data_IF_240951608332
#
_entry.id   IF_240951608332
#
_cell.length_a   1.000
_cell.length_b   1.000
_cell.length_c   1.000
_cell.angle_alpha   90.00
_cell.angle_beta   90.00
_cell.angle_gamma   90.00
#
_symmetry.space_group_name_H-M   'P 1'
#
loop_
_entity.id
_entity.type
_entity.pdbx_description
1 polymer ?
#
# COMPACT_ATOMS: atom_id res chain seq x y z
N UNK A 1 -25.15 55.16 46.33
CA UNK A 1 -25.68 53.84 45.76
C UNK A 1 -24.59 53.61 44.53
N UNK A 2 -24.23 52.65 44.20
CA UNK A 2 -23.28 52.38 43.10
C UNK A 2 -23.47 50.65 42.97
N UNK A 3 -24.46 50.46 41.84
CA UNK A 3 -24.48 48.92 41.35
C UNK A 3 -23.42 48.71 40.69
N UNK A 4 -22.80 47.66 41.26
CA UNK A 4 -21.64 46.81 40.75
C UNK A 4 -22.17 45.34 39.94
N UNK A 5 -22.42 45.79 38.65
CA UNK A 5 -22.33 44.45 37.89
C UNK A 5 -21.10 43.77 37.87
N UNK A 6 -21.21 42.49 38.26
CA UNK A 6 -20.91 40.97 38.61
C UNK A 6 -20.87 40.43 36.76
N UNK A 7 -20.06 40.64 36.04
CA UNK A 7 -19.60 39.81 34.62
C UNK A 7 -19.22 37.97 34.65
N UNK A 8 -20.25 37.14 34.76
CA UNK A 8 -19.98 35.48 34.49
C UNK A 8 -19.26 35.53 33.50
N UNK A 9 -17.67 35.30 33.31
CA UNK A 9 -17.61 34.51 32.46
C UNK A 9 -17.64 33.30 32.19
N UNK A 10 -18.58 32.96 31.48
CA UNK A 10 -18.92 31.12 30.98
C UNK A 10 -17.59 30.67 30.22
N UNK A 11 -16.18 30.82 30.61
CA UNK A 11 -15.46 29.84 29.92
C UNK A 11 -15.86 28.08 29.55
N UNK A 12 -16.34 28.54 28.31
CA UNK A 12 -17.09 26.81 27.28
C UNK A 12 -15.33 26.96 26.42
N UNK A 13 -14.59 26.43 27.24
CA UNK A 13 -13.49 25.82 26.13
C UNK A 13 -13.77 24.35 25.60
N UNK A 14 -13.86 24.54 24.55
CA UNK A 14 -14.08 22.95 23.49
C UNK A 14 -13.16 22.44 24.01
N UNK A 15 -13.88 20.91 24.72
CA UNK A 15 -12.91 19.70 24.98
C UNK A 15 -12.73 19.10 23.86
N UNK A 16 -11.18 19.21 23.51
CA UNK A 16 -10.84 18.21 22.24
C UNK A 16 -11.27 16.65 22.50
N UNK A 17 -12.21 15.96 21.37
CA UNK A 17 -12.52 15.16 21.41
C UNK A 17 -11.71 13.78 22.14
N UNK A 18 -11.70 13.28 22.87
CA UNK A 18 -10.84 12.49 24.24
C UNK A 18 -10.91 10.74 23.65
N UNK A 19 -11.32 10.84 22.03
CA UNK A 19 -11.23 9.34 21.86
C UNK A 19 -10.05 9.26 20.44
N UNK A 20 -8.99 7.86 20.80
CA UNK A 20 -7.62 8.38 19.46
C UNK A 20 -8.80 8.27 17.97
N UNK A 21 -8.80 8.40 16.62
CA UNK A 21 -9.12 8.20 15.84
C UNK A 21 -9.15 7.02 15.66
N UNK A 22 -10.44 5.89 15.11
CA UNK A 22 -10.08 4.69 14.45
C UNK A 22 -8.69 4.16 13.38
N UNK A 23 -9.38 4.92 12.16
CA UNK A 23 -8.02 4.65 11.07
C UNK A 23 -7.50 6.37 10.98
N UNK A 24 -6.27 6.03 10.45
CA UNK A 24 -5.89 7.57 9.94
C UNK A 24 -5.67 7.01 8.54
N UNK A 25 -6.55 8.12 7.65
CA UNK A 25 -5.51 7.89 6.10
C UNK A 25 -5.16 8.90 6.35
N UNK A 26 -3.78 7.93 5.35
CA UNK A 26 -3.06 8.70 4.60
C UNK A 26 -2.87 9.17 2.90
N UNK A 27 -3.11 10.05 2.69
CA UNK A 27 -3.62 10.59 1.06
C UNK A 27 -1.93 11.29 0.63
N UNK A 28 -1.16 10.57 -0.17
CA UNK A 28 -0.29 11.66 -0.68
C UNK A 28 -0.47 11.93 -1.95
N UNK A 29 -0.06 13.32 -2.27
CA UNK A 29 -0.37 14.08 -3.27
C UNK A 29 0.64 14.56 -3.86
N UNK A 30 0.46 14.77 -5.45
CA UNK A 30 1.78 14.79 -6.20
C UNK A 30 0.93 15.40 -7.88
N UNK A 31 0.79 16.60 -7.89
CA UNK A 31 -0.18 17.12 -8.84
C UNK A 31 -1.26 16.48 -9.26
N UNK A 32 -2.39 16.31 -7.81
CA UNK A 32 -3.43 15.62 -7.87
C UNK A 32 -5.15 16.60 -8.12
N UNK A 33 -4.44 17.58 -8.32
CA UNK A 33 -6.06 18.37 -8.43
C UNK A 33 -7.16 17.95 -9.37
N UNK A 34 -6.97 17.16 -10.44
CA UNK A 34 -7.65 16.53 -11.21
C UNK A 34 -8.60 15.10 -10.45
N UNK A 35 -7.85 14.80 -9.41
CA UNK A 35 -8.35 13.47 -8.78
C UNK A 35 -8.71 13.47 -7.33
N UNK A 36 -7.89 14.34 -6.57
CA UNK A 36 -8.19 13.68 -5.37
C UNK A 36 -9.69 14.42 -4.05
N UNK A 37 -10.17 15.00 -5.32
CA UNK A 37 -11.68 15.16 -4.36
C UNK A 37 -12.42 14.08 -4.75
N UNK A 38 -12.24 13.01 -5.28
CA UNK A 38 -13.19 12.27 -5.46
C UNK A 38 -12.55 11.21 -4.22
N UNK A 39 -11.09 10.85 -4.45
CA UNK A 39 -10.48 10.37 -3.21
C UNK A 39 -11.06 10.82 -1.52
N UNK A 40 -10.85 12.18 -1.55
CA UNK A 40 -11.10 12.69 -0.16
C UNK A 40 -12.62 12.84 -0.06
N UNK A 41 -13.37 12.89 -0.42
CA UNK A 41 -14.93 12.90 -0.38
C UNK A 41 -15.22 11.68 -0.10
N UNK A 42 -14.64 10.80 -0.15
CA UNK A 42 -14.88 9.04 0.10
C UNK A 42 -14.64 8.77 1.17
N UNK A 43 -13.79 9.67 1.90
CA UNK A 43 -13.38 9.91 3.33
C UNK A 43 -14.06 10.48 4.36
N UNK A 44 -14.75 11.35 3.50
CA UNK A 44 -15.50 12.54 4.46
C UNK A 44 -16.82 11.57 5.47
N UNK A 45 -17.63 10.35 4.93
CA UNK A 45 -18.52 10.34 5.82
C UNK A 45 -17.73 9.20 6.98
N UNK A 46 -16.73 9.27 7.15
CA UNK A 46 -15.80 8.44 8.48
C UNK A 46 -15.69 9.53 9.25
N UNK A 47 -15.15 10.94 8.63
CA UNK A 47 -14.51 11.96 9.42
C UNK A 47 -14.70 12.00 11.19
N UNK A 48 -16.06 11.82 11.25
CA UNK A 48 -16.15 11.91 12.98
C UNK A 48 -15.81 10.64 13.67
N UNK A 49 -15.08 9.77 12.97
CA UNK A 49 -14.25 9.16 14.23
C UNK A 49 -12.93 8.05 13.30
N UNK A 50 -12.45 8.85 12.23
CA UNK A 50 -11.31 8.73 11.48
C UNK A 50 -10.51 10.24 11.14
N UNK A 51 -9.64 10.05 11.08
CA UNK A 51 -8.62 11.18 10.25
C UNK A 51 -8.53 10.91 9.00
N UNK A 52 -7.91 12.13 8.38
CA UNK A 52 -7.37 11.95 7.38
C UNK A 52 -6.18 13.09 6.98
N UNK A 53 -5.23 12.52 6.50
CA UNK A 53 -3.28 13.10 6.69
C UNK A 53 -3.24 13.35 5.41
N UNK A 54 -3.98 14.65 4.17
CA UNK A 54 -3.38 14.60 3.02
C UNK A 54 -2.02 15.18 2.98
N UNK A 55 -0.86 14.75 2.30
CA UNK A 55 0.40 15.16 2.07
C UNK A 55 0.92 15.36 0.86
N UNK A 56 0.58 17.03 0.75
CA UNK A 56 1.20 18.08 -0.81
C UNK A 56 2.38 17.58 -0.62
N UNK A 57 2.92 17.13 -1.56
CA UNK A 57 4.58 16.35 -1.80
C UNK A 57 5.00 16.95 -2.91
N UNK A 58 4.84 18.89 -2.66
CA UNK A 58 4.93 19.72 -3.92
C UNK A 58 4.75 20.19 -4.97
N UNK A 59 3.61 19.50 -5.16
CA UNK A 59 2.96 20.21 -6.19
C UNK A 59 2.75 21.30 -6.52
N UNK A 60 2.76 21.66 -7.63
CA UNK A 60 2.55 22.99 -9.06
C UNK A 60 0.94 23.44 -9.30
N UNK A 61 0.15 22.44 -9.61
CA UNK A 61 -1.17 22.62 -9.21
C UNK A 61 -1.99 22.97 -8.62
N UNK A 62 -3.03 22.95 -8.45
CA UNK A 62 -3.97 23.31 -7.01
C UNK A 62 -4.39 22.37 -6.06
N UNK A 63 -3.51 21.36 -6.40
CA UNK A 63 -3.65 20.53 -5.28
C UNK A 63 -3.48 21.03 -3.92
N UNK A 64 -2.58 21.40 -3.41
CA UNK A 64 -2.38 22.13 -2.27
C UNK A 64 -3.50 22.90 -1.51
N UNK A 65 -4.21 23.78 -2.72
CA UNK A 65 -5.22 25.07 -2.37
C UNK A 65 -6.59 24.10 -2.31
N UNK A 66 -6.97 22.80 -3.00
CA UNK A 66 -7.84 22.05 -2.85
C UNK A 66 -8.29 21.31 -1.36
N UNK A 67 -6.13 20.98 -1.02
CA UNK A 67 -6.03 19.98 0.77
C UNK A 67 -6.58 20.91 1.34
N UNK A 68 -6.25 22.19 1.62
CA UNK A 68 -6.87 23.78 2.34
C UNK A 68 -7.92 23.49 2.51
N UNK A 69 -8.84 23.64 1.51
CA UNK A 69 -10.47 24.15 1.45
C UNK A 69 -10.57 22.76 2.55
N UNK A 70 -10.40 21.49 2.28
CA UNK A 70 -11.31 20.47 3.08
C UNK A 70 -10.31 20.43 4.56
N UNK A 71 -8.89 20.65 4.82
CA UNK A 71 -8.91 20.81 6.12
C UNK A 71 -9.38 22.20 6.81
N UNK A 72 -9.85 23.21 6.05
CA UNK A 72 -10.87 24.49 6.12
C UNK A 72 -12.10 23.41 7.09
N UNK A 73 -13.10 22.92 6.10
CA UNK A 73 -14.30 22.48 5.73
C UNK A 73 -14.41 21.54 7.34
N UNK A 74 -13.15 20.58 7.38
CA UNK A 74 -13.11 19.39 8.61
C UNK A 74 -11.86 19.87 9.07
N UNK A 75 -11.60 20.58 10.17
CA UNK A 75 -10.56 21.26 11.11
C UNK A 75 -9.93 20.18 12.13
N UNK A 76 -10.87 19.71 12.74
CA UNK A 76 -10.83 18.56 13.63
C UNK A 76 -10.19 17.11 13.15
N UNK A 77 -10.12 16.82 11.70
CA UNK A 77 -10.60 15.56 11.05
C UNK A 77 -9.44 15.27 10.22
N UNK A 78 -9.25 16.45 9.57
CA UNK A 78 -8.26 16.50 8.21
C UNK A 78 -7.31 17.39 8.71
N UNK A 79 -5.97 16.99 8.21
CA UNK A 79 -4.82 17.73 8.62
C UNK A 79 -3.58 17.74 6.91
N UNK A 80 -3.49 18.78 6.57
CA UNK A 80 -2.70 19.01 5.43
C UNK A 80 -0.95 18.93 5.60
N UNK A 81 0.05 18.61 5.52
CA UNK A 81 1.34 18.68 5.38
C UNK A 81 1.67 19.02 4.15
N UNK A 82 2.42 19.95 4.36
CA UNK A 82 2.74 20.76 2.85
C UNK A 82 4.34 20.40 2.71
N UNK A 83 5.07 19.74 2.06
CA UNK A 83 6.47 19.36 2.38
C UNK A 83 7.13 19.52 0.58
N UNK A 84 8.31 19.85 0.51
CA UNK A 84 9.39 19.74 -0.84
C UNK A 84 8.95 17.99 -1.24
N UNK A 85 9.13 17.89 -2.38
CA UNK A 85 8.62 16.39 -3.15
C UNK A 85 9.85 15.69 -2.92
N UNK A 86 9.46 14.79 -1.73
CA UNK A 86 10.16 13.59 -1.34
C UNK A 86 9.43 11.73 -1.95
N UNK A 87 8.86 12.00 -3.09
CA UNK A 87 7.73 10.50 -3.44
C UNK A 87 7.28 10.43 -2.69
N UNK A 88 6.38 9.31 -3.07
CA UNK A 88 5.35 8.76 -2.50
C UNK A 88 5.65 7.77 -1.13
N UNK A 89 6.89 7.42 -1.09
CA UNK A 89 7.43 7.01 0.30
C UNK A 89 7.58 8.50 1.59
N UNK A 90 8.20 9.03 0.76
CA UNK A 90 8.33 10.16 1.86
C UNK A 90 7.06 10.45 2.38
N UNK A 91 6.06 11.04 1.47
CA UNK A 91 4.76 11.07 1.81
C UNK A 91 3.84 10.41 2.75
N UNK A 92 4.69 9.24 2.37
CA UNK A 92 3.80 7.98 3.77
C UNK A 92 4.47 7.91 4.75
N UNK A 93 6.19 8.15 5.27
CA UNK A 93 6.54 8.75 6.31
C UNK A 93 6.34 9.22 7.15
N UNK A 94 5.89 10.49 6.52
CA UNK A 94 5.43 12.07 7.25
C UNK A 94 3.97 11.59 7.71
N UNK A 95 3.03 11.18 6.66
CA UNK A 95 1.66 10.74 7.24
C UNK A 95 1.88 9.80 8.40
N UNK A 96 2.72 8.76 8.42
CA UNK A 96 2.50 7.98 10.04
C UNK A 96 3.02 8.55 10.97
N UNK A 97 4.19 9.20 10.46
CA UNK A 97 4.95 10.42 11.57
C UNK A 97 3.52 11.06 12.81
N UNK A 98 2.78 11.43 11.68
CA UNK A 98 1.56 12.12 12.27
C UNK A 98 0.47 11.14 12.40
N UNK A 99 0.22 10.31 12.03
CA UNK A 99 -1.22 9.43 12.75
C UNK A 99 -1.45 9.09 13.90
N UNK A 100 -2.83 9.23 14.32
CA UNK A 100 -3.11 8.95 15.61
C UNK A 100 -4.04 7.87 15.89
N UNK A 101 -4.70 7.38 14.25
CA UNK A 101 -5.40 6.25 14.26
C UNK A 101 -4.88 4.93 14.91
N UNK A 102 -5.48 4.12 15.26
CA UNK A 102 -5.36 2.99 15.71
C UNK A 102 -4.87 2.05 14.45
N UNK A 103 -6.13 2.61 13.58
CA UNK A 103 -5.40 1.63 11.77
C UNK A 103 -4.56 2.50 11.69
N UNK A 104 -4.00 2.86 10.59
CA UNK A 104 -3.46 3.21 9.32
C UNK A 104 -3.79 2.67 8.09
N UNK A 105 -3.82 3.12 6.93
CA UNK A 105 -4.66 3.04 5.80
C UNK A 105 -3.95 3.72 4.66
N UNK A 106 -3.05 3.90 3.75
CA UNK A 106 -3.05 4.25 2.46
C UNK A 106 -4.03 4.53 1.46
N UNK A 107 -4.07 5.75 1.08
CA UNK A 107 -5.63 5.77 -0.27
C UNK A 107 -4.40 6.81 -1.17
N UNK A 108 -4.34 6.24 -2.34
CA UNK A 108 -3.28 7.09 -3.30
C UNK A 108 -4.26 8.68 -3.84
N UNK A 109 -4.46 9.28 -4.04
CA UNK A 109 -4.56 10.65 -4.17
C UNK A 109 -5.50 10.22 -5.63
N UNK A 110 -5.87 9.50 -6.48
CA UNK A 110 -6.63 9.26 -7.73
C UNK A 110 -7.27 7.87 -7.41
N UNK A 111 -7.42 7.36 -6.65
CA UNK A 111 -8.33 6.12 -5.74
C UNK A 111 -9.23 6.30 -5.00
N UNK A 112 -10.22 5.76 -4.62
CA UNK A 112 -11.40 5.91 -3.76
C UNK A 112 -11.85 4.56 -2.80
N UNK A 113 -12.34 5.11 -1.74
CA UNK A 113 -13.42 3.83 -1.17
C UNK A 113 -14.93 3.74 -1.28
N UNK A 114 -15.32 2.73 -1.61
CA UNK A 114 -16.92 2.63 -1.85
C UNK A 114 -17.39 2.33 -0.21
N UNK A 115 -18.18 3.27 -0.09
CA UNK A 115 -18.10 4.16 1.62
C UNK A 115 -19.04 2.81 1.82
N UNK A 116 -20.51 2.15 1.31
CA UNK A 116 -20.92 1.18 1.99
C UNK A 116 -20.37 0.38 2.50
N UNK A 117 -19.04 -0.45 1.61
CA UNK A 117 -18.30 -1.34 1.78
C UNK A 117 -17.42 -1.31 3.13
N UNK A 118 -16.60 -0.13 3.00
CA UNK A 118 -15.57 0.48 4.10
C UNK A 118 -16.74 0.82 5.30
N UNK A 119 -18.34 0.76 5.39
CA UNK A 119 -18.32 1.11 6.75
C UNK A 119 -18.67 -0.53 7.57
N UNK A 120 -18.70 -1.60 6.57
CA UNK A 120 -18.49 -2.65 7.23
C UNK A 120 -17.09 -3.14 7.92
N UNK A 121 -16.28 -2.69 7.22
CA UNK A 121 -14.73 -2.69 8.03
C UNK A 121 -14.51 -1.70 8.99
N UNK A 122 -15.25 -0.30 8.91
CA UNK A 122 -14.95 0.35 9.46
C UNK A 122 -15.75 -0.03 11.18
N UNK A 123 -16.80 -0.65 11.31
CA UNK A 123 -17.76 -1.56 12.83
C UNK A 123 -16.96 -2.76 12.95
N UNK A 124 -16.02 -3.33 12.44
CA UNK A 124 -15.41 -4.39 12.72
C UNK A 124 -13.87 -3.06 13.45
N UNK A 125 -13.57 -2.17 12.58
CA UNK A 125 -12.40 -1.65 13.19
C UNK A 125 -12.74 -0.79 14.60
N UNK A 126 -13.91 -0.35 14.55
CA UNK A 126 -14.51 0.45 15.92
C UNK A 126 -14.74 -0.87 17.13
N UNK A 127 -15.23 -2.17 16.91
CA UNK A 127 -15.00 -2.70 17.55
C UNK A 127 -13.84 -3.48 18.45
N UNK A 128 -13.06 -3.49 17.23
CA UNK A 128 -11.11 -4.01 17.93
C UNK A 128 -10.42 -2.69 18.31
N UNK A 129 -10.69 -1.31 18.61
CA UNK A 129 -9.89 -0.47 18.22
C UNK A 129 -9.04 -0.30 19.73
N UNK A 130 -8.91 -1.29 20.79
CA UNK A 130 -8.11 -0.94 22.21
C UNK A 130 -7.23 -1.65 21.10
N UNK A 131 -5.65 -1.27 22.77
CA UNK A 131 -4.87 -1.75 22.56
C UNK A 131 -4.86 -3.47 22.22
N UNK A 132 -5.46 -3.89 23.35
CA UNK A 132 -5.76 -5.25 24.08
C UNK A 132 -6.35 -6.31 22.72
N UNK A 133 -7.43 -6.03 21.80
CA UNK A 133 -8.22 -6.19 20.91
C UNK A 133 -8.37 -5.96 19.15
N UNK A 134 -6.85 -4.58 19.25
CA UNK A 134 -6.92 -4.64 17.90
C UNK A 134 -6.19 -5.80 17.00
N UNK A 135 -6.10 -5.67 15.49
CA UNK A 135 -5.34 -6.57 14.75
C UNK A 135 -4.07 -6.06 14.38
N UNK A 136 -3.22 -6.88 14.38
CA UNK A 136 -2.28 -6.09 13.76
C UNK A 136 -2.34 -5.62 12.20
N UNK A 137 -3.11 -6.78 11.45
CA UNK A 137 -3.82 -6.78 9.85
C UNK A 137 -4.59 -7.13 9.69
N UNK A 138 -5.48 -6.29 9.04
CA UNK A 138 -6.66 -6.35 8.95
C UNK A 138 -6.54 -6.37 7.17
N UNK A 139 -7.05 -7.19 6.42
CA UNK A 139 -7.52 -7.09 5.16
C UNK A 139 -8.76 -7.09 4.61
N UNK A 140 -9.48 -6.03 3.53
CA UNK A 140 -10.28 -6.09 2.97
C UNK A 140 -10.10 -6.27 1.24
N UNK A 141 -11.02 -6.42 0.07
CA UNK A 141 -10.30 -6.23 -1.06
C UNK A 141 -10.27 -5.26 -1.78
N UNK A 142 -9.66 -5.47 -2.98
CA UNK A 142 -9.93 -4.28 -3.63
C UNK A 142 -10.15 -4.21 -5.40
N UNK A 143 -10.47 -3.10 -6.17
CA UNK A 143 -11.10 -3.52 -7.22
C UNK A 143 -10.66 -2.81 -8.08
N UNK A 144 -10.26 -3.06 -9.23
CA UNK A 144 -9.25 -2.63 -10.58
C UNK A 144 -10.99 -2.07 -11.46
N UNK A 145 -10.65 -0.38 -10.97
CA UNK A 145 -11.63 0.13 -11.82
C UNK A 145 -10.59 1.09 -13.34
N UNK A 146 -11.25 0.22 -14.49
CA UNK A 146 -10.75 0.62 -15.63
C UNK A 146 -11.32 1.63 -16.24
N UNK A 147 -10.07 2.68 -16.39
CA UNK A 147 -10.78 4.70 -16.99
C UNK A 147 -11.01 4.10 -18.96
N UNK A 148 -10.52 3.39 -18.78
CA UNK A 148 -10.39 3.00 -20.62
C UNK A 148 -11.55 2.20 -21.60
N UNK A 149 -12.22 1.36 -20.61
CA UNK A 149 -13.83 0.71 -21.07
C UNK A 149 -14.78 0.37 -19.40
N UNK A 150 -14.52 1.48 -18.42
CA UNK A 150 -15.09 1.24 -17.57
C UNK A 150 -15.61 -0.26 -16.75
N UNK A 151 -14.99 -1.25 -16.93
CA UNK A 151 -14.76 -2.72 -16.52
C UNK A 151 -13.83 -2.70 -15.28
N UNK A 152 -14.89 -2.86 -14.20
CA UNK A 152 -14.30 -3.55 -12.77
C UNK A 152 -14.00 -4.90 -12.67
N UNK A 153 -12.89 -4.86 -11.96
CA UNK A 153 -12.62 -6.52 -11.70
C UNK A 153 -11.58 -6.43 -10.10
N UNK A 154 -12.42 -7.58 -9.07
CA UNK A 154 -12.49 -7.30 -8.14
C UNK A 154 -10.91 -8.36 -7.24
N UNK A 155 -10.40 -8.01 -6.89
CA UNK A 155 -9.52 -9.22 -6.15
C UNK A 155 -9.89 -9.55 -4.83
N UNK A 156 -10.28 -10.78 -4.57
CA UNK A 156 -10.78 -11.31 -3.45
C UNK A 156 -10.00 -12.40 -2.90
N UNK A 157 -10.23 -12.49 -1.60
CA UNK A 157 -9.29 -13.11 -0.94
C UNK A 157 -10.16 -14.62 -0.33
N UNK A 158 -11.20 -14.86 -0.61
CA UNK A 158 -12.39 -16.20 -0.49
C UNK A 158 -11.38 -17.58 -0.59
N UNK A 159 -11.72 -18.21 0.59
CA UNK A 159 -10.84 -19.68 0.41
C UNK A 159 -9.31 -19.59 0.84
N UNK A 160 -8.54 -17.99 0.67
CA UNK A 160 -7.35 -18.28 1.09
C UNK A 160 -7.16 -17.64 2.92
N UNK A 161 -8.09 -17.14 3.69
CA UNK A 161 -8.31 -16.58 4.79
C UNK A 161 -9.30 -16.77 5.34
N UNK A 162 -9.79 -16.87 6.41
CA UNK A 162 -11.06 -16.92 7.16
C UNK A 162 -11.76 -15.86 7.20
N UNK A 163 -12.92 -15.90 6.80
CA UNK A 163 -13.83 -14.33 6.88
C UNK A 163 -14.17 -13.88 8.36
N UNK A 164 -14.68 -12.70 8.69
CA UNK A 164 -15.35 -12.43 9.74
C UNK A 164 -15.12 -13.01 11.15
N UNK A 165 -13.37 -13.32 11.57
CA UNK A 165 -13.06 -13.67 12.64
C UNK A 165 -11.55 -13.09 12.29
N UNK A 166 -10.78 -13.47 13.98
CA UNK A 166 -9.91 -13.56 13.86
C UNK A 166 -9.03 -14.80 13.72
N UNK A 167 -7.84 -14.62 13.22
CA UNK A 167 -6.99 -15.58 12.77
C UNK A 167 -5.28 -15.69 12.93
N UNK A 168 -4.56 -16.53 13.13
CA UNK A 168 -2.74 -16.38 12.99
C UNK A 168 -2.81 -17.01 11.47
N UNK A 169 -1.52 -16.96 10.99
CA UNK A 169 -0.44 -17.47 10.06
C UNK A 169 -0.36 -18.81 9.53
N UNK A 170 -0.90 -19.80 10.67
CA UNK A 170 -1.26 -20.84 10.66
C UNK A 170 -2.70 -21.49 9.99
N UNK A 171 -3.60 -19.93 9.46
CA UNK A 171 -4.74 -20.83 8.88
C UNK A 171 -4.70 -19.69 7.25
N UNK A 172 -3.34 -19.01 7.32
CA UNK A 172 -3.69 -18.39 5.98
C UNK A 172 -3.28 -19.66 4.72
N UNK A 173 -3.94 -19.52 3.96
CA UNK A 173 -3.97 -20.59 3.05
C UNK A 173 -2.99 -20.12 1.89
N UNK A 174 -3.04 -20.85 0.84
CA UNK A 174 -1.44 -20.83 -0.32
C UNK A 174 -2.89 -19.83 -1.22
N UNK A 175 -1.92 -18.59 -1.61
CA UNK A 175 -2.91 -17.59 -2.93
C UNK A 175 -2.74 -18.26 -3.75
N UNK A 176 -3.98 -18.27 -4.47
CA UNK A 176 -4.12 -18.43 -6.45
C UNK A 176 -3.15 -17.49 -6.84
N UNK A 177 -2.76 -17.52 -8.08
CA UNK A 177 -2.01 -16.74 -9.00
C UNK A 177 -2.72 -15.28 -9.33
N UNK A 178 -4.15 -15.27 -9.17
CA UNK A 178 -4.69 -14.36 -9.10
C UNK A 178 -5.39 -13.59 -7.86
N UNK A 179 -4.95 -14.41 -6.62
CA UNK A 179 -4.84 -13.87 -5.44
C UNK A 179 -3.53 -13.01 -5.03
N UNK A 180 -3.31 -11.81 -5.33
CA UNK A 180 -1.90 -11.19 -5.34
C UNK A 180 -2.50 -9.86 -4.07
N UNK A 181 -1.56 -10.09 -2.88
CA UNK A 181 -2.09 -8.52 -1.72
C UNK A 181 -1.20 -7.79 -2.00
N UNK A 182 -2.26 -6.64 -2.14
CA UNK A 182 -1.61 -4.84 -2.14
C UNK A 182 -1.68 -4.49 -0.74
N UNK A 183 -0.50 -3.36 -0.83
CA UNK A 183 -1.38 -2.38 -0.08
C UNK A 183 -2.54 -1.71 0.25
N UNK A 184 -3.05 -1.60 -1.54
CA UNK A 184 -4.97 -1.43 -0.91
C UNK A 184 -5.16 -1.88 -0.43
N UNK A 185 -5.16 -3.46 -0.28
CA UNK A 185 -5.88 -4.52 0.23
C UNK A 185 -5.54 -4.35 2.08
N UNK A 186 -5.05 -3.76 2.51
CA UNK A 186 -4.20 -3.91 3.92
C UNK A 186 -4.23 -2.36 4.79
N UNK A 187 -4.69 -2.62 6.21
CA UNK A 187 -5.23 -2.14 7.51
C UNK A 187 -4.25 -2.15 8.18
N UNK A 188 -2.97 -1.76 8.69
CA UNK A 188 -2.18 -2.20 9.71
C UNK A 188 -2.42 -1.46 11.12
N UNK A 189 -2.15 -2.13 11.88
CA UNK A 189 -2.18 -1.01 13.29
C UNK A 189 -1.00 -0.45 13.62
N UNK A 190 -1.32 1.01 13.72
CA UNK A 190 -0.07 2.13 14.00
C UNK A 190 0.58 2.11 14.25
N UNK A 191 0.66 1.76 15.60
CA UNK A 191 1.53 1.05 16.25
C UNK A 191 3.11 0.15 15.95
N UNK A 192 1.99 -0.82 15.33
CA UNK A 192 2.97 -1.79 15.14
C UNK A 192 3.67 -1.07 13.57
N UNK A 193 3.10 -0.44 12.88
CA UNK A 193 3.93 0.25 11.66
C UNK A 193 5.28 0.51 12.34
N UNK A 194 5.21 1.33 13.77
CA UNK A 194 6.57 2.28 14.34
C UNK A 194 7.39 1.31 15.09
N UNK A 195 6.31 -0.24 15.56
CA UNK A 195 7.45 -0.35 16.00
C UNK A 195 8.47 -1.47 15.19
N UNK A 196 7.73 -1.89 14.04
CA UNK A 196 8.80 -2.46 12.64
C UNK A 196 9.77 -1.31 12.29
N UNK A 197 9.78 -0.64 12.53
CA UNK A 197 10.52 0.81 12.05
C UNK A 197 10.61 1.29 10.82
N UNK A 198 9.91 0.28 9.74
CA UNK A 198 9.92 1.05 8.67
C UNK A 198 9.78 2.60 8.41
N UNK A 199 10.93 2.40 6.97
CA UNK A 199 11.20 3.54 6.55
C UNK A 199 11.18 3.84 5.09
N UNK A 200 10.30 4.75 4.45
CA UNK A 200 10.61 4.07 2.87
C UNK A 200 11.64 5.23 2.52
N UNK A 201 12.55 4.93 1.80
CA UNK A 201 13.36 5.75 0.72
C UNK A 201 12.86 7.09 -0.31
N UNK A 202 12.63 7.96 0.06
CA UNK A 202 12.35 9.15 -0.66
C UNK A 202 12.83 8.76 -1.88
N UNK A 203 12.04 9.50 -2.90
CA UNK A 203 11.94 9.85 -4.51
C UNK A 203 12.38 8.77 -5.38
N UNK A 204 11.67 7.35 -4.49
CA UNK A 204 11.86 6.02 -4.72
C UNK A 204 10.40 6.09 -5.06
N UNK A 205 9.71 5.20 -6.60
CA UNK A 205 8.49 4.57 -6.45
C UNK A 205 8.67 3.00 -6.47
N UNK A 206 7.50 2.66 -5.98
CA UNK A 206 7.38 0.76 -6.28
C UNK A 206 7.79 0.55 -4.61
N UNK A 207 7.27 1.65 -3.60
CA UNK A 207 7.31 1.37 -2.44
C UNK A 207 6.60 0.94 -1.58
N UNK A 208 5.08 0.36 -2.09
CA UNK A 208 4.18 0.06 -1.74
C UNK A 208 4.66 -1.34 -0.82
N UNK A 209 5.25 -2.37 -1.94
CA UNK A 209 5.92 -3.51 -1.20
C UNK A 209 6.44 -3.90 -0.56
N UNK A 210 7.45 -3.02 0.01
CA UNK A 210 8.23 -2.72 1.05
C UNK A 210 7.61 -2.33 2.16
N UNK A 211 6.46 -1.46 1.72
CA UNK A 211 5.72 -0.81 3.24
C UNK A 211 4.63 -2.14 3.76
N UNK A 212 4.12 -3.14 2.87
CA UNK A 212 3.86 -4.22 3.41
C UNK A 212 4.60 -5.34 3.92
N UNK A 213 5.60 -5.29 3.04
CA UNK A 213 6.55 -6.86 3.49
C UNK A 213 7.42 -6.56 5.25
N UNK A 214 7.98 -5.12 5.42
CA UNK A 214 8.78 -4.94 6.26
C UNK A 214 7.98 -5.14 7.87
N UNK A 215 6.56 -5.04 7.95
CA UNK A 215 6.05 -5.10 9.63
C UNK A 215 6.02 -6.61 9.59
N UNK A 216 5.88 -7.45 8.63
CA UNK A 216 5.10 -8.54 8.61
C UNK A 216 5.82 -9.67 9.85
N UNK A 217 7.12 -9.70 9.72
CA UNK A 217 7.02 -10.58 11.22
C UNK A 217 6.76 -10.10 12.88
N UNK A 218 6.28 -8.80 12.63
CA UNK A 218 5.57 -8.63 13.58
C UNK A 218 3.71 -8.87 13.89
N UNK A 219 3.39 -9.27 13.09
CA UNK A 219 1.95 -9.74 12.69
C UNK A 219 1.76 -10.64 13.01
N UNK A 220 0.87 -11.07 14.11
CA UNK A 220 0.23 -12.23 14.95
C UNK A 220 -1.62 -11.90 14.56
N UNK A 221 -1.73 -11.34 14.81
CA UNK A 221 -3.50 -11.11 14.64
C UNK A 221 -3.80 -10.57 13.45
N UNK A 222 -4.51 -11.20 13.04
CA UNK A 222 -5.08 -11.10 11.19
C UNK A 222 -6.36 -10.98 11.27
N UNK A 223 -7.08 -10.30 10.40
CA UNK A 223 -8.42 -10.39 9.99
C UNK A 223 -9.09 -10.10 8.52
N UNK A 224 -9.55 -10.87 8.04
CA UNK A 224 -10.18 -10.62 6.77
C UNK A 224 -12.18 -10.26 6.62
N UNK A 225 -12.42 -9.30 6.10
CA UNK A 225 -13.31 -8.91 5.74
C UNK A 225 -13.64 -8.78 4.33
N UNK A 226 -14.51 -9.92 4.04
CA UNK A 226 -14.73 -9.90 2.00
C UNK A 226 -15.43 -8.59 2.06
N UNK A 227 -15.38 -7.80 1.63
CA UNK A 227 -15.35 -6.28 1.07
C UNK A 227 -14.87 -5.91 -0.06
N UNK A 228 -15.22 -5.61 -0.88
CA UNK A 228 -14.54 -4.91 -1.96
C UNK A 228 -14.45 -3.01 -1.74
N UNK A 229 -13.71 -3.12 -1.07
CA UNK A 229 -13.23 -1.59 -0.26
C UNK A 229 -12.72 -0.44 -1.38
N UNK A 230 -11.56 -1.00 -1.36
CA UNK A 230 -10.23 0.51 -2.45
C UNK A 230 -10.95 0.08 -3.92
N UNK A 231 -10.84 1.37 -4.28
CA UNK A 231 -10.87 1.43 -5.69
C UNK A 231 -10.06 1.25 -6.43
N UNK A 232 -8.71 0.84 -7.16
CA UNK A 232 -7.75 1.12 -7.65
C UNK A 232 -8.27 1.76 -8.78
N UNK A 233 -7.84 3.00 -9.55
CA UNK A 233 -8.12 3.49 -10.91
C UNK A 233 -6.90 3.06 -11.87
N UNK A 234 -7.03 2.79 -12.68
CA UNK A 234 -6.06 2.32 -13.82
C UNK A 234 -6.35 2.34 -15.02
N UNK A 235 -5.43 2.69 -16.17
CA UNK A 235 -5.50 3.00 -17.32
C UNK A 235 -5.90 4.40 -17.97
N UNK A 236 -4.96 5.06 -17.06
CA UNK A 236 -4.62 6.75 -17.12
C UNK A 236 -3.21 6.07 -17.61
N UNK A 237 -2.76 7.34 -18.65
CA UNK A 237 -1.08 7.30 -19.63
C UNK A 237 -0.40 7.86 -18.50
N UNK A 238 -0.67 8.53 -17.78
CA UNK A 238 0.60 9.22 -16.67
C UNK A 238 0.90 8.21 -15.39
N UNK A 239 0.20 7.16 -15.18
CA UNK A 239 0.51 6.15 -13.88
C UNK A 239 1.57 5.68 -14.32
N UNK A 240 2.12 5.49 -12.91
CA UNK A 240 3.20 4.89 -12.80
C UNK A 240 3.56 3.56 -12.84
N UNK A 241 2.44 2.57 -13.01
CA UNK A 241 2.26 1.55 -13.36
C UNK A 241 2.67 0.70 -15.19
N UNK A 242 2.28 2.08 -16.15
CA UNK A 242 2.63 1.95 -17.31
C UNK A 242 3.85 1.46 -17.93
N UNK A 243 3.62 0.44 -19.09
CA UNK A 243 5.45 -0.51 -19.19
C UNK A 243 6.13 0.99 -19.46
N UNK A 244 5.95 1.85 -20.48
CA UNK A 244 6.94 2.74 -20.57
C UNK A 244 7.34 3.23 -19.28
N UNK A 245 6.67 3.56 -18.68
CA UNK A 245 7.25 4.31 -16.80
C UNK A 245 7.79 3.64 -16.58
N UNK A 246 7.66 2.60 -16.12
CA UNK A 246 8.55 1.38 -15.79
C UNK A 246 9.64 1.34 -16.20
N UNK A 247 10.07 0.92 -17.63
CA UNK A 247 10.98 1.18 -18.30
C UNK A 247 11.89 2.62 -18.00
N UNK A 248 11.29 3.58 -17.84
CA UNK A 248 12.00 5.22 -17.49
C UNK A 248 12.74 4.69 -16.33
N UNK A 249 11.91 4.55 -15.05
CA UNK A 249 12.12 4.25 -13.71
C UNK A 249 12.83 2.65 -13.55
N UNK A 250 13.60 1.82 -14.49
CA UNK A 250 13.72 0.42 -13.95
C UNK A 250 14.98 0.65 -12.76
N UNK A 251 15.51 1.57 -12.71
CA UNK A 251 16.46 1.31 -11.53
C UNK A 251 15.74 1.67 -9.92
N UNK A 252 14.56 2.54 -10.19
CA UNK A 252 14.10 2.75 -8.55
C UNK A 252 12.93 1.34 -8.63
N UNK A 253 12.71 0.48 -9.43
CA UNK A 253 11.80 -0.81 -9.87
C UNK A 253 13.23 -1.39 -9.20
N UNK A 254 14.00 -1.61 -9.33
CA UNK A 254 15.37 -2.68 -8.92
C UNK A 254 15.91 -2.35 -7.84
N UNK A 255 16.08 -0.86 -7.03
CA UNK A 255 16.16 -0.72 -5.68
C UNK A 255 15.06 -1.15 -4.80
N UNK A 256 13.80 -0.96 -5.21
CA UNK A 256 12.36 -1.37 -4.87
C UNK A 256 13.02 -3.04 -4.57
N UNK A 257 13.07 -3.57 -5.24
CA UNK A 257 13.22 -5.44 -5.67
C UNK A 257 14.60 -5.84 -4.60
N UNK A 258 15.78 -5.13 -4.48
CA UNK A 258 16.66 -4.86 -4.01
C UNK A 258 16.35 -4.95 -2.16
N UNK A 259 15.55 -4.15 -1.86
CA UNK A 259 15.24 -3.77 -0.37
C UNK A 259 14.12 -4.93 0.31
N UNK A 260 13.46 -5.14 -0.91
CA UNK A 260 12.54 -6.20 -0.47
C UNK A 260 13.47 -7.62 0.03
N UNK A 261 14.18 -8.06 -1.16
CA UNK A 261 15.07 -8.92 -1.10
C UNK A 261 16.19 -9.04 0.37
N UNK A 262 16.16 -7.89 0.84
CA UNK A 262 17.45 -7.76 1.86
C UNK A 262 16.90 -7.64 3.00
N UNK A 263 15.57 -7.09 2.82
CA UNK A 263 14.76 -7.02 4.54
C UNK A 263 15.27 -7.99 5.47
N UNK A 264 14.75 -9.00 5.50
CA UNK A 264 14.43 -10.18 6.27
C UNK A 264 14.95 -11.36 5.82
N UNK A 265 16.06 -12.31 6.55
CA UNK A 265 16.59 -13.79 6.09
C UNK A 265 15.01 -14.05 6.52
N UNK A 266 15.15 -15.09 4.58
CA UNK A 266 13.98 -16.02 4.62
C UNK A 266 14.33 -17.38 5.56
N UNK A 267 14.96 -18.06 6.16
CA UNK A 267 15.06 -18.89 6.98
C UNK A 267 14.67 -18.22 8.44
N UNK A 268 15.52 -17.23 8.70
CA UNK A 268 14.13 -16.80 10.06
C UNK A 268 12.87 -16.80 10.07
N UNK A 269 12.48 -16.49 9.22
CA UNK A 269 10.97 -15.66 8.50
C UNK A 269 10.42 -17.16 8.24
N UNK A 270 10.97 -18.20 7.83
CA UNK A 270 10.41 -19.34 7.73
C UNK A 270 10.42 -20.19 9.26
N UNK A 271 10.97 -20.47 10.08
CA UNK A 271 11.52 -20.71 11.43
C UNK A 271 10.69 -20.05 12.62
N UNK A 272 10.43 -19.11 12.09
CA UNK A 272 8.97 -18.13 12.86
C UNK A 272 7.68 -18.56 12.32
N UNK A 273 7.51 -18.44 11.10
CA UNK A 273 6.01 -18.86 10.60
C UNK A 273 6.17 -19.29 8.90
N UNK A 274 5.88 -20.13 8.77
CA UNK A 274 5.97 -20.66 7.24
C UNK A 274 5.12 -20.21 6.40
N UNK A 275 3.64 -20.14 6.73
CA UNK A 275 3.18 -19.50 5.93
C UNK A 275 2.77 -17.95 5.20
N UNK A 276 3.83 -16.86 6.03
CA UNK A 276 4.16 -15.59 6.39
C UNK A 276 5.32 -15.31 5.60
N UNK A 277 6.36 -16.30 5.64
CA UNK A 277 7.34 -16.44 4.74
C UNK A 277 6.77 -16.99 3.22
N UNK A 278 6.21 -17.81 2.85
CA UNK A 278 5.47 -17.94 1.97
C UNK A 278 5.27 -17.15 0.75
N UNK A 279 4.19 -16.22 1.94
CA UNK A 279 3.69 -14.83 1.45
C UNK A 279 4.74 -13.64 0.92
N UNK A 280 5.95 -13.59 1.70
CA UNK A 280 6.98 -13.02 1.52
C UNK A 280 7.35 -13.34 0.26
N UNK A 281 8.48 -14.42 -0.08
CA UNK A 281 8.45 -15.18 -1.31
C UNK A 281 7.57 -15.04 -2.26
N UNK A 282 6.42 -14.98 -2.55
CA UNK A 282 5.41 -14.93 -3.36
C UNK A 282 5.54 -13.50 -3.57
N UNK A 283 5.92 -12.40 -2.64
CA UNK A 283 6.14 -11.18 -3.25
C UNK A 283 7.23 -10.95 -3.73
N UNK A 284 8.18 -11.06 -3.24
CA UNK A 284 9.68 -11.07 -3.65
C UNK A 284 9.09 -11.28 -5.33
N UNK A 285 8.60 -12.83 -5.38
CA UNK A 285 9.18 -13.34 -6.38
C UNK A 285 7.80 -12.51 -7.97
N UNK A 286 7.12 -12.21 -7.41
CA UNK A 286 6.60 -11.32 -8.09
C UNK A 286 7.23 -9.89 -8.67
N UNK A 287 8.03 -9.29 -7.66
CA UNK A 287 8.99 -8.13 -8.15
C UNK A 287 10.06 -8.58 -8.56
N UNK A 288 10.30 -9.99 -8.75
CA UNK A 288 11.73 -10.14 -9.51
C UNK A 288 11.11 -10.35 -10.85
N UNK A 289 9.64 -11.03 -11.00
CA UNK A 289 9.06 -11.56 -12.51
C UNK A 289 8.87 -10.20 -13.10
N UNK A 290 8.17 -8.88 -12.32
CA UNK A 290 8.37 -7.66 -13.19
C UNK A 290 9.61 -7.17 -13.49
N UNK A 291 10.63 -7.26 -12.02
CA UNK A 291 11.86 -6.38 -13.06
C UNK A 291 12.61 -7.17 -14.25
N UNK A 292 12.57 -8.63 -14.58
CA UNK A 292 13.33 -8.89 -15.32
C UNK A 292 12.29 -9.19 -16.27
N UNK A 293 11.68 -9.39 -16.63
CA UNK A 293 10.92 -8.94 -17.84
C UNK A 293 10.77 -7.46 -18.14
N UNK A 294 11.05 -6.44 -17.54
CA UNK A 294 10.68 -5.31 -18.13
C UNK A 294 12.29 -5.08 -18.49
N UNK A 295 13.24 -5.38 -17.87
CA UNK A 295 14.75 -5.35 -18.32
C UNK A 295 14.79 -6.53 -19.50
N UNK A 296 14.23 -7.35 -20.00
CA UNK A 296 13.91 -8.11 -20.83
C UNK A 296 13.21 -7.12 -21.98
N UNK A 297 12.23 -6.50 -22.08
CA UNK A 297 11.79 -5.53 -22.69
C UNK A 297 12.29 -4.61 -23.11
N UNK A 298 13.20 -3.85 -22.06
CA UNK A 298 14.17 -2.73 -22.64
C UNK A 298 14.91 -3.58 -23.64
N UNK A 299 15.76 -4.60 -23.12
CA UNK A 299 16.62 -5.46 -24.15
C UNK A 299 18.29 -5.03 -24.64
N UNK A 300 18.58 -4.04 -23.94
CA UNK A 300 20.15 -3.83 -24.06
C UNK A 300 20.82 -4.36 -23.91
N UNK A 301 22.60 -4.69 -23.49
CA UNK A 301 23.36 -5.45 -23.02
C UNK A 301 23.28 -4.75 -21.52
N UNK A 302 23.03 -3.41 -21.40
CA UNK A 302 23.15 -3.44 -19.94
C UNK A 302 22.10 -3.51 -19.36
N UNK A 303 20.76 -3.77 -20.02
CA UNK A 303 19.68 -3.92 -19.20
C UNK A 303 19.75 -5.85 -18.32
N UNK A 304 20.27 -6.01 -19.74
CA UNK A 304 20.69 -7.68 -19.41
C UNK A 304 21.88 -7.86 -18.45
N UNK A 305 22.66 -6.85 -18.01
CA UNK A 305 23.45 -7.10 -17.21
C UNK A 305 23.14 -7.14 -15.98
N UNK A 306 21.81 -5.79 -15.91
CA UNK A 306 21.33 -5.00 -14.58
C UNK A 306 20.64 -6.23 -14.04
N UNK A 307 19.81 -7.38 -15.17
CA UNK A 307 19.02 -8.50 -14.48
C UNK A 307 20.04 -9.69 -13.90
N UNK A 308 21.19 -9.79 -14.63
CA UNK A 308 22.19 -11.03 -13.74
C UNK A 308 22.71 -10.60 -12.35
N UNK A 309 22.84 -8.63 -11.95
CA UNK A 309 23.47 -8.59 -11.06
C UNK A 309 22.40 -8.22 -9.82
N UNK A 310 20.93 -8.59 -10.12
CA UNK A 310 20.35 -8.89 -9.75
C UNK A 310 19.69 -10.04 -9.12
N UNK A 311 19.92 -11.02 -9.94
CA UNK A 311 19.84 -12.46 -9.42
C UNK A 311 20.76 -12.75 -8.97
N UNK A 312 22.11 -12.53 -8.93
CA UNK A 312 23.19 -12.53 -8.16
C UNK A 312 23.52 -12.30 -6.92
N UNK A 313 22.67 -10.78 -6.69
CA UNK A 313 22.37 -10.19 -5.38
C UNK A 313 21.76 -10.82 -4.45
N UNK A 314 20.67 -11.43 -5.16
CA UNK A 314 19.90 -11.83 -4.06
C UNK A 314 20.37 -13.43 -4.41
N UNK A 315 21.33 -14.20 -4.79
CA UNK A 315 22.15 -15.26 -4.35
C UNK A 315 22.87 -15.21 -2.91
N UNK A 316 23.41 -13.70 -3.14
CA UNK A 316 24.08 -13.65 -1.86
C UNK A 316 23.63 -13.38 -0.87
N UNK A 317 22.57 -12.45 -1.21
CA UNK A 317 22.13 -11.96 0.29
C UNK A 317 20.88 -12.44 0.57
N UNK A 318 20.75 -13.66 0.16
CA UNK A 318 19.31 -14.01 0.54
C UNK A 318 19.70 -15.32 -0.19
N UNK A 319 20.43 -16.65 0.09
CA UNK A 319 20.52 -17.57 -0.63
C UNK A 319 19.20 -18.89 -0.54
N UNK A 320 18.44 -18.28 0.48
CA UNK A 320 16.83 -19.48 0.53
C UNK A 320 16.23 -18.62 -0.01
N UNK A 321 16.11 -17.56 0.26
CA UNK A 321 15.06 -16.86 -1.06
C UNK A 321 15.45 -17.13 -2.29
N UNK A 322 16.55 -16.65 -2.47
CA UNK A 322 16.69 -17.10 -3.92
C UNK A 322 16.37 -18.15 -4.46
N UNK A 323 16.17 -19.56 -3.47
CA UNK A 323 16.30 -20.92 -4.00
C UNK A 323 14.91 -21.13 -4.03
N UNK A 324 13.98 -20.70 -3.14
CA UNK A 324 12.46 -20.71 -3.75
C UNK A 324 11.88 -19.78 -4.63
N UNK A 325 12.65 -18.90 -4.85
CA UNK A 325 12.05 -18.01 -6.39
C UNK A 325 12.83 -18.35 -7.09
N UNK A 326 13.87 -19.24 -7.83
CA UNK A 326 13.98 -19.70 -8.83
C UNK A 326 13.35 -20.80 -9.16
N UNK A 327 12.10 -21.33 -8.19
CA UNK A 327 11.68 -22.42 -8.57
C UNK A 327 10.35 -22.06 -8.98
N UNK A 328 10.17 -20.30 -8.77
CA UNK A 328 9.38 -19.60 -9.62
C UNK A 328 8.86 -19.14 -11.19
N UNK A 329 7.65 -18.77 -11.32
CA UNK A 329 7.72 -17.91 -12.22
C UNK A 329 8.75 -17.07 -12.63
N UNK A 330 9.05 -16.24 -11.92
CA UNK A 330 10.61 -15.25 -12.00
C UNK A 330 12.14 -16.17 -12.30
N UNK A 331 12.07 -17.28 -11.92
CA UNK A 331 12.67 -17.94 -12.30
C UNK A 331 12.96 -19.04 -13.49
N UNK A 332 11.68 -19.30 -13.77
CA UNK A 332 11.70 -19.79 -15.45
C UNK A 332 11.69 -18.74 -16.11
N UNK A 333 11.85 -17.64 -16.18
CA UNK A 333 11.49 -16.08 -17.00
C UNK A 333 12.92 -15.87 -17.12
N UNK A 334 13.90 -16.02 -15.80
CA UNK A 334 14.94 -15.87 -16.25
C UNK A 334 16.03 -17.37 -16.62
N UNK A 335 15.45 -17.75 -17.63
CA UNK A 335 16.19 -18.86 -18.49
C UNK A 335 17.45 -18.35 -19.65
N UNK A 336 18.24 -18.54 -19.44
CA UNK A 336 19.84 -17.57 -20.11
C UNK A 336 19.05 -17.57 -21.71
N UNK A 337 18.37 -18.66 -22.23
CA UNK A 337 18.45 -18.23 -23.90
C UNK A 337 17.59 -17.62 -24.36
N UNK A 338 17.70 -16.74 -25.36
CA UNK A 338 17.01 -15.61 -26.16
C UNK A 338 15.77 -16.20 -26.69
N UNK A 339 15.44 -17.56 -26.83
CA UNK A 339 14.57 -17.50 -27.12
C UNK A 339 13.40 -17.74 -25.57
N UNK A 340 13.90 -18.15 -24.70
CA UNK A 340 12.60 -18.11 -23.31
C UNK A 340 12.75 -16.33 -23.07
N UNK A 341 13.69 -15.81 -22.98
CA UNK A 341 13.36 -14.03 -23.35
C UNK A 341 12.31 -13.70 -23.43
N UNK A 342 12.35 -14.02 -25.36
CA UNK A 342 10.96 -13.67 -26.08
C UNK A 342 9.72 -14.14 -25.58
N UNK A 343 9.76 -15.96 -25.33
CA UNK A 343 8.84 -16.24 -25.22
C UNK A 343 8.17 -15.69 -23.70
N UNK A 344 8.92 -15.38 -22.54
CA UNK A 344 8.50 -14.71 -21.24
C UNK A 344 7.56 -13.23 -21.36
N UNK A 345 8.31 -12.53 -22.35
CA UNK A 345 7.66 -11.05 -22.24
C UNK A 345 6.35 -11.78 -23.33
N UNK A 346 5.96 -12.76 -24.18
CA UNK A 346 4.81 -12.51 -24.76
C UNK A 346 3.99 -13.24 -24.52
N UNK A 347 4.13 -14.29 -23.07
CA UNK A 347 3.20 -14.53 -22.07
C UNK A 347 2.83 -13.37 -21.17
N UNK A 348 4.26 -12.50 -20.97
CA UNK A 348 3.48 -11.82 -19.26
C UNK A 348 2.76 -10.69 -20.88
N UNK A 349 3.06 -10.36 -21.65
CA UNK A 349 2.09 -9.15 -22.71
C UNK A 349 0.86 -9.71 -22.70
N UNK A 350 0.49 -11.36 -22.76
CA UNK A 350 -0.80 -12.12 -23.01
C UNK A 350 -1.52 -11.85 -21.64
N UNK A 351 -0.97 -12.45 -20.93
CA UNK A 351 -1.58 -12.36 -18.88
C UNK A 351 -1.93 -10.37 -19.14
N UNK A 352 -0.90 -9.71 -19.42
CA UNK A 352 -1.84 -8.27 -19.15
C UNK A 352 -2.73 -8.36 -20.02
N UNK A 353 -2.87 -8.26 -21.09
CA UNK A 353 -4.02 -8.06 -21.98
C UNK A 353 -5.21 -9.15 -21.50
N UNK A 354 -5.28 -10.29 -20.44
CA UNK A 354 -6.09 -11.36 -20.36
C UNK A 354 -6.82 -10.65 -19.35
N UNK A 355 -5.76 -10.55 -18.00
CA UNK A 355 -6.09 -10.28 -16.90
C UNK A 355 -6.10 -8.45 -16.38
N UNK A 356 -6.33 -8.10 -17.44
CA UNK A 356 -5.78 -6.44 -17.34
C UNK A 356 -5.76 -5.85 -16.15
N UNK A 357 -4.04 -6.29 -15.48
CA UNK A 357 -3.65 -5.73 -14.90
C UNK A 357 -1.86 -4.96 -15.35
N UNK A 358 -2.19 -3.26 -15.18
CA UNK A 358 -1.17 -2.69 -15.83
C UNK A 358 -1.06 -2.82 -16.73
#
# INVERSE_FOLDING_TARGET
MVHTYAATAASGMPTAPSTRPIVSFVVPCYNSAAYMRTCIDSLVPALDCCEAIIVNDGSTDATLAIAREYETAYPDSIRVIDQENAGWGGGINNGLACARGTYFKVVDSDDWLDVPAFNRVLDVLKAHATPETAFDLVFSNFVYDHVTDGTKHAIRYDGLMPQDRPFGWEEFGKPRIDQYIMVHATWYRTDLLRESGVTLPTNVCYMDGYLMLHPLPLVKRLYYINADVYHYLIGREDQSIGIETVKKRIDQQLLATRLCIGDHDFNRLKQQDPPMAELYARYVSAMMSVSTIHLFMIGTPEAIAKNRELWTYMKRTNPALHARVARSLAGFANRRTALFRKAAVAVFSYAQRKYKFA
#
